data_IF_380109419044
#
_entry.id   IF_380109419044
#
_cell.length_a   1.000
_cell.length_b   1.000
_cell.length_c   1.000
_cell.angle_alpha   90.00
_cell.angle_beta   90.00
_cell.angle_gamma   90.00
#
_symmetry.space_group_name_H-M   'P 1'
#
loop_
_entity.id
_entity.type
_entity.pdbx_description
1 polymer ?
#
# COMPACT_ATOMS: atom_id res chain seq x y z
N UNK A 1 4.90 -9.11 -0.47
CA UNK A 1 4.81 -7.75 -1.07
C UNK A 1 5.67 -7.27 -0.85
N UNK A 2 6.62 -6.52 -1.82
CA UNK A 2 7.74 -5.61 -1.89
C UNK A 2 8.06 -4.66 -3.18
N UNK A 3 8.83 -4.28 -2.66
CA UNK A 3 9.39 -2.38 -3.68
C UNK A 3 10.59 -2.56 -3.69
N UNK A 4 10.90 -3.01 -5.30
CA UNK A 4 12.35 -2.80 -6.00
C UNK A 4 12.89 -1.34 -6.82
N UNK A 5 13.80 -0.21 -6.31
CA UNK A 5 14.19 0.61 -6.62
C UNK A 5 15.78 0.44 -7.04
N UNK A 6 16.21 1.73 -7.14
CA UNK A 6 17.94 1.60 -7.65
C UNK A 6 18.81 2.06 -6.75
N UNK A 7 18.64 1.64 -5.59
CA UNK A 7 19.32 1.43 -4.41
C UNK A 7 19.00 0.42 -4.09
N UNK A 8 18.15 -0.63 -4.15
CA UNK A 8 17.24 -2.41 -3.94
C UNK A 8 16.55 -2.52 -3.54
N UNK A 9 16.02 -3.25 -2.68
CA UNK A 9 14.52 -3.62 -2.36
C UNK A 9 14.08 -3.45 -1.23
N UNK A 10 12.86 -3.99 -0.83
CA UNK A 10 12.52 -4.18 0.29
C UNK A 10 11.44 -5.37 -0.02
N UNK A 11 11.05 -5.75 0.91
CA UNK A 11 9.99 -7.02 0.81
C UNK A 11 9.36 -7.36 2.45
N UNK A 12 8.28 -6.91 2.51
CA UNK A 12 7.42 -7.44 3.59
C UNK A 12 7.45 -9.13 3.38
N UNK A 13 7.69 -9.51 4.63
CA UNK A 13 7.72 -11.52 4.95
C UNK A 13 7.00 -11.72 5.78
N UNK A 14 5.67 -11.97 5.36
CA UNK A 14 5.31 -12.53 7.14
C UNK A 14 5.62 -14.22 7.36
N UNK A 15 5.64 -14.50 8.57
CA UNK A 15 5.03 -13.83 9.51
C UNK A 15 6.47 -12.84 10.10
N UNK A 16 8.14 -12.57 9.63
CA UNK A 16 8.91 -12.79 9.71
C UNK A 16 9.53 -11.46 9.50
N UNK A 17 9.05 -9.84 9.60
CA UNK A 17 9.21 -8.51 9.35
C UNK A 17 9.46 -8.50 8.04
N UNK A 18 9.52 -6.99 8.08
CA UNK A 18 10.46 -6.87 6.21
C UNK A 18 11.71 -6.92 6.33
N UNK A 19 12.20 -7.35 5.26
CA UNK A 19 13.64 -8.00 4.60
C UNK A 19 14.18 -6.62 3.79
N UNK A 20 15.29 -6.06 4.32
CA UNK A 20 15.58 -5.09 3.31
C UNK A 20 17.00 -5.68 2.56
N UNK A 21 17.04 -5.87 1.59
CA UNK A 21 18.18 -5.66 0.47
C UNK A 21 18.87 -4.82 0.01
N UNK A 22 19.88 -4.08 0.74
CA UNK A 22 20.96 -2.93 -0.33
C UNK A 22 21.22 -3.65 -1.92
N UNK A 23 21.39 -2.93 -2.95
CA UNK A 23 21.84 -3.27 -4.25
C UNK A 23 23.83 -3.40 -4.27
N UNK A 24 24.35 -2.94 -3.81
CA UNK A 24 25.82 -3.40 -3.69
C UNK A 24 26.48 -4.79 -2.34
N UNK A 25 26.20 -5.55 -3.02
CA UNK A 25 26.45 -6.63 -2.44
C UNK A 25 26.16 -7.27 -0.90
N UNK A 26 25.36 -6.10 -0.41
CA UNK A 26 25.32 -6.40 1.15
C UNK A 26 24.43 -7.88 1.73
N UNK A 27 24.39 -8.75 2.79
CA UNK A 27 23.37 -9.48 2.67
C UNK A 27 21.87 -8.33 3.21
N UNK A 28 21.26 -9.68 2.56
CA UNK A 28 19.52 -9.11 3.42
C UNK A 28 19.65 -9.22 4.96
N UNK A 29 19.29 -7.59 5.54
CA UNK A 29 18.97 -7.51 6.38
C UNK A 29 17.52 -7.27 7.42
N UNK A 30 16.88 -8.57 8.00
CA UNK A 30 15.72 -8.17 8.80
C UNK A 30 15.86 -7.15 9.47
N UNK A 31 14.79 -6.46 8.95
CA UNK A 31 14.45 -5.44 10.29
C UNK A 31 13.43 -5.46 11.47
N UNK A 32 13.72 -5.62 12.88
CA UNK A 32 12.29 -5.90 13.55
C UNK A 32 11.24 -4.97 13.24
N UNK A 33 9.92 -5.03 13.00
CA UNK A 33 8.67 -4.36 13.23
C UNK A 33 8.26 -4.54 14.07
N UNK A 34 8.18 -3.86 15.32
CA UNK A 34 7.05 -4.06 16.32
C UNK A 34 5.83 -4.73 15.55
N UNK A 35 5.09 -5.59 16.05
CA UNK A 35 3.81 -6.25 16.15
C UNK A 35 2.67 -4.82 16.22
N UNK A 36 1.77 -4.54 15.20
CA UNK A 36 1.01 -3.56 15.08
C UNK A 36 -0.61 -4.12 15.16
N UNK A 37 -1.71 -3.68 15.72
CA UNK A 37 -2.64 -3.95 15.46
C UNK A 37 -3.65 -2.95 14.57
N UNK A 38 -3.08 -3.27 13.15
CA UNK A 38 -3.78 -1.99 12.54
C UNK A 38 -5.04 -1.60 12.17
N UNK A 39 -6.05 -2.26 12.60
CA UNK A 39 -7.56 -2.16 13.07
C UNK A 39 -7.32 -0.87 14.10
N UNK A 40 -6.96 -1.18 15.34
CA UNK A 40 -6.59 -0.70 16.43
C UNK A 40 -5.94 0.79 16.08
N UNK A 41 -5.00 1.02 15.56
CA UNK A 41 -4.22 2.01 15.10
C UNK A 41 -5.01 2.97 14.09
N UNK A 42 -5.48 2.14 12.81
CA UNK A 42 -6.54 3.05 11.92
C UNK A 42 -7.47 3.78 12.61
N UNK A 43 -8.27 3.14 13.83
CA UNK A 43 -9.43 3.71 14.45
C UNK A 43 -8.62 4.85 15.14
N UNK A 44 -7.94 4.67 16.28
CA UNK A 44 -7.25 6.02 16.82
C UNK A 44 -6.63 6.92 16.26
N UNK A 45 -6.02 6.71 14.80
CA UNK A 45 -5.40 8.05 14.07
C UNK A 45 -6.75 8.68 13.94
N UNK A 46 -7.91 8.03 13.19
CA UNK A 46 -9.36 8.94 12.31
C UNK A 46 -9.55 9.62 13.50
N UNK A 47 -9.84 8.66 15.05
CA UNK A 47 -10.34 9.95 16.27
C UNK A 47 -9.78 11.30 16.43
N UNK A 48 -8.34 10.71 16.30
CA UNK A 48 -7.01 11.99 16.33
C UNK A 48 -7.53 13.28 15.47
N UNK A 49 -7.31 12.82 14.14
CA UNK A 49 -8.31 14.18 13.46
C UNK A 49 -8.88 14.13 13.24
N UNK A 50 -10.16 13.94 14.01
CA UNK A 50 -11.57 14.39 14.38
C UNK A 50 -11.27 15.57 15.32
N UNK A 51 -10.68 15.09 16.45
CA UNK A 51 -9.45 15.62 17.80
C UNK A 51 -9.42 17.04 16.99
N UNK A 52 -8.10 16.44 16.56
CA UNK A 52 -7.12 18.17 15.70
C UNK A 52 -7.83 18.94 14.90
N UNK A 53 -8.72 19.09 14.30
CA UNK A 53 -9.55 19.37 13.18
C UNK A 53 -8.90 19.43 12.02
N UNK A 54 -7.87 18.21 11.64
CA UNK A 54 -7.11 17.73 10.34
C UNK A 54 -7.99 16.32 9.54
N UNK A 55 -7.64 16.68 7.89
CA UNK A 55 -8.12 15.65 7.52
C UNK A 55 -6.95 14.42 7.74
N UNK A 56 -7.66 13.12 7.24
CA UNK A 56 -6.70 12.25 7.39
C UNK A 56 -6.33 12.40 5.50
N UNK A 57 -4.51 11.29 5.83
CA UNK A 57 -4.48 11.23 4.49
C UNK A 57 -4.93 11.08 3.46
N UNK A 58 -5.86 9.56 3.80
CA UNK A 58 -6.17 8.55 2.97
C UNK A 58 -7.91 9.75 2.71
N UNK A 59 -8.21 9.49 1.82
CA UNK A 59 -9.81 10.46 1.51
C UNK A 59 -10.61 9.05 0.75
N UNK A 60 -11.48 9.67 0.08
CA UNK A 60 -12.47 9.15 -0.90
C UNK A 60 -12.10 9.07 -2.28
N UNK A 61 -11.47 10.10 -2.58
CA UNK A 61 -10.58 9.85 -4.13
C UNK A 61 -9.91 8.58 -4.06
N UNK A 62 -9.25 8.37 -2.95
CA UNK A 62 -8.26 7.51 -3.24
C UNK A 62 -8.96 5.87 -3.09
N UNK A 63 -10.50 5.44 -2.09
CA UNK A 63 -11.13 4.82 -2.26
C UNK A 63 -11.69 4.69 -3.55
N UNK A 64 -11.87 5.90 -4.37
CA UNK A 64 -12.78 5.57 -5.75
C UNK A 64 -11.67 5.16 -7.17
N UNK A 65 -10.18 5.47 -6.86
CA UNK A 65 -8.55 5.03 -7.29
C UNK A 65 -8.73 3.70 -7.04
N UNK A 66 -8.82 2.50 -5.62
CA UNK A 66 -8.68 0.93 -5.68
C UNK A 66 -9.42 0.70 -6.17
N UNK A 67 -10.85 0.73 -6.46
CA UNK A 67 -12.38 0.33 -6.85
C UNK A 67 -12.08 0.38 -8.09
N UNK A 68 -11.54 1.55 -9.34
CA UNK A 68 -11.31 1.68 -10.56
C UNK A 68 -10.34 0.42 -11.10
N UNK A 69 -8.76 0.21 -10.00
CA UNK A 69 -8.06 -0.92 -10.08
C UNK A 69 -8.55 -2.14 -10.14
N UNK A 70 -9.51 -2.13 -8.87
CA UNK A 70 -10.02 -3.45 -8.58
C UNK A 70 -10.57 -4.01 -10.06
N UNK A 71 -11.83 -3.32 -10.60
CA UNK A 71 -12.22 -3.32 -11.63
C UNK A 71 -11.90 -3.75 -12.92
N UNK A 72 -10.55 -2.88 -13.09
CA UNK A 72 -9.77 -3.01 -14.41
C UNK A 72 -9.27 -4.46 -14.11
N UNK A 73 -8.80 -4.98 -13.56
CA UNK A 73 -8.12 -6.30 -12.77
C UNK A 73 -9.44 -7.43 -13.22
N UNK A 74 -10.49 -7.55 -12.69
CA UNK A 74 -11.46 -8.05 -12.79
C UNK A 74 -12.11 -8.21 -14.18
N UNK A 75 -12.26 -7.04 -15.34
CA UNK A 75 -12.12 -7.19 -16.54
C UNK A 75 -11.43 -8.21 -17.10
N UNK A 76 -9.55 -7.63 -16.87
CA UNK A 76 -8.38 -8.02 -17.82
C UNK A 76 -8.63 -9.55 -17.19
N UNK A 77 -9.11 -9.80 -16.14
CA UNK A 77 -9.54 -11.94 -15.94
C UNK A 77 -10.14 -12.54 -16.47
N UNK A 78 -11.49 -11.95 -16.98
CA UNK A 78 -12.69 -12.09 -17.62
C UNK A 78 -12.75 -12.50 -19.29
N UNK A 79 -11.42 -10.88 -19.78
CA UNK A 79 -11.11 -10.67 -21.30
C UNK A 79 -10.04 -11.46 -21.59
N UNK A 80 -9.12 -11.67 -21.06
CA UNK A 80 -8.16 -12.45 -21.13
C UNK A 80 -6.71 -11.07 -21.64
N UNK A 81 -7.28 -10.06 -21.90
CA UNK A 81 -6.98 -8.89 -22.64
C UNK A 81 -6.29 -8.04 -21.22
N UNK A 82 -5.55 -6.79 -21.64
CA UNK A 82 -4.67 -5.85 -20.62
C UNK A 82 -5.68 -4.35 -20.53
N UNK A 83 -6.49 -4.61 -19.51
CA UNK A 83 -7.03 -3.45 -19.54
C UNK A 83 -6.79 -2.18 -18.95
N UNK A 84 -6.84 -0.70 -19.39
CA UNK A 84 -6.73 0.17 -18.75
C UNK A 84 -7.30 0.58 -17.69
N UNK A 85 -6.60 1.09 -16.61
CA UNK A 85 -7.38 1.81 -15.31
C UNK A 85 -8.27 2.94 -15.80
N UNK A 86 -9.44 2.65 -15.46
CA UNK A 86 -10.49 4.43 -15.57
C UNK A 86 -9.74 5.20 -15.32
N UNK A 87 -9.98 6.76 -15.45
CA UNK A 87 -9.53 8.15 -15.06
C UNK A 87 -10.92 9.15 -14.67
N UNK A 88 -11.07 8.68 -13.26
CA UNK A 88 -12.15 9.59 -12.83
C UNK A 88 -11.84 11.30 -12.94
N UNK A 89 -11.90 12.03 -13.40
CA UNK A 89 -11.64 13.36 -12.88
C UNK A 89 -12.14 13.55 -11.80
N UNK A 90 -11.27 14.51 -11.35
CA UNK A 90 -11.16 15.26 -9.70
C UNK A 90 -11.88 16.55 -9.99
N UNK A 91 -12.70 16.82 -9.90
CA UNK A 91 -13.61 17.87 -9.54
C UNK A 91 -13.70 18.46 -7.47
#
# INVERSE_FOLDING_TARGET
MGVAGTLGAIKLNAPSGPLVKKETGQDAVEIEIPRNNGFVDEMTYFFDCIRRDVKPESNGYDGRRVVAVALAAHQSAQSGVRELVAHWNQK
#
